data_IF_420903873888
#
_entry.id   IF_420903873888
#
_cell.length_a   1.000
_cell.length_b   1.000
_cell.length_c   1.000
_cell.angle_alpha   90.00
_cell.angle_beta   90.00
_cell.angle_gamma   90.00
#
_symmetry.space_group_name_H-M   'P 1'
#
loop_
_entity.id
_entity.type
_entity.pdbx_description
1 polymer ?
#
# COMPACT_ATOMS: atom_id res chain seq x y z
N UNK A 1 18.59 -8.63 8.40
CA UNK A 1 17.03 -8.06 6.97
C UNK A 1 16.96 -6.46 7.31
N UNK A 2 17.54 -5.72 7.45
CA UNK A 2 17.40 -4.30 8.19
C UNK A 2 16.97 -3.20 6.48
N UNK A 3 15.86 -3.36 7.14
CA UNK A 3 15.03 -2.67 6.02
C UNK A 3 15.45 -0.82 6.34
N UNK A 4 15.81 -0.34 6.06
CA UNK A 4 15.92 1.32 5.80
C UNK A 4 15.19 1.78 7.36
N UNK A 5 15.93 2.46 7.94
CA UNK A 5 15.16 2.45 9.14
C UNK A 5 13.89 3.73 9.43
N UNK A 6 13.79 3.97 8.34
CA UNK A 6 12.64 5.31 8.23
C UNK A 6 11.40 4.55 8.03
N UNK A 7 11.30 3.43 7.82
CA UNK A 7 9.23 3.11 7.15
C UNK A 7 8.80 1.99 8.49
N UNK A 8 9.77 2.42 9.91
CA UNK A 8 9.43 1.29 10.81
C UNK A 8 8.14 2.79 11.66
N UNK A 9 7.80 3.76 11.40
CA UNK A 9 6.54 4.36 11.37
C UNK A 9 5.87 5.04 10.35
N UNK A 10 4.24 4.81 9.87
CA UNK A 10 3.72 4.48 9.16
C UNK A 10 2.40 6.00 9.49
N UNK A 11 2.92 6.88 9.10
CA UNK A 11 2.42 8.47 8.93
C UNK A 11 1.28 8.60 7.95
N UNK A 12 1.25 7.66 6.66
CA UNK A 12 -0.37 7.58 6.18
C UNK A 12 -0.37 6.65 6.06
N UNK A 13 -1.65 5.98 7.00
CA UNK A 13 -2.61 5.80 7.87
C UNK A 13 -3.89 5.84 7.30
N UNK A 14 -5.08 4.83 6.59
CA UNK A 14 -6.25 5.02 6.11
C UNK A 14 -6.76 4.08 6.53
N UNK A 15 -7.95 3.94 7.07
CA UNK A 15 -9.11 3.28 6.66
C UNK A 15 -10.29 3.96 5.62
N UNK A 16 -11.29 2.99 5.75
CA UNK A 16 -12.24 3.45 4.60
C UNK A 16 -13.24 2.67 4.84
N UNK A 17 -14.58 3.76 4.46
CA UNK A 17 -16.04 2.99 4.19
C UNK A 17 -16.41 2.69 2.95
N UNK A 18 -16.72 1.41 2.78
CA UNK A 18 -17.46 1.31 1.42
C UNK A 18 -18.86 1.29 1.75
N UNK A 19 -19.25 2.23 0.44
CA UNK A 19 -21.13 2.48 0.03
C UNK A 19 -21.67 1.43 -0.94
N UNK A 20 -21.65 0.82 -0.83
CA UNK A 20 -22.70 -0.18 -2.57
C UNK A 20 -24.21 0.11 -2.54
N UNK A 21 -24.55 0.70 -4.07
CA UNK A 21 -25.43 0.95 -4.22
C UNK A 21 -25.63 0.34 -5.85
N UNK A 22 -26.43 -1.02 -5.80
CA UNK A 22 -26.18 -2.54 -6.45
C UNK A 22 -24.97 -2.41 -7.21
N UNK A 23 -24.55 -2.67 -8.22
CA UNK A 23 -23.35 -3.00 -8.39
C UNK A 23 -22.14 -1.90 -8.83
N UNK A 24 -22.56 -0.46 -7.94
CA UNK A 24 -21.56 0.68 -8.21
C UNK A 24 -21.49 0.20 -6.55
N UNK A 25 -19.73 0.28 -6.40
CA UNK A 25 -19.30 0.04 -4.79
C UNK A 25 -18.51 1.65 -4.80
N UNK A 26 -18.40 2.69 -4.20
CA UNK A 26 -17.53 4.03 -3.36
C UNK A 26 -17.06 3.74 -2.09
N UNK A 27 -15.55 4.35 -2.18
CA UNK A 27 -14.87 4.19 -1.38
C UNK A 27 -14.50 5.32 -0.75
N UNK A 28 -15.07 5.44 0.31
CA UNK A 28 -14.91 6.79 1.03
C UNK A 28 -13.19 6.79 2.60
N UNK A 29 -12.05 7.81 1.87
CA UNK A 29 -10.90 7.25 2.74
C UNK A 29 -11.25 8.18 3.82
N UNK A 30 -10.74 7.52 5.09
CA UNK A 30 -10.37 8.41 6.26
C UNK A 30 -9.23 8.31 6.91
N UNK A 31 -8.55 9.00 6.93
CA UNK A 31 -7.39 9.24 7.69
C UNK A 31 -7.09 8.66 9.06
N UNK A 32 -6.10 7.97 9.60
CA UNK A 32 -5.66 7.69 10.74
C UNK A 32 -4.52 8.23 11.09
N UNK A 33 -4.20 8.00 12.37
CA UNK A 33 -3.30 8.26 13.66
C UNK A 33 -1.91 7.91 12.77
N UNK A 34 -0.74 8.40 13.07
CA UNK A 34 0.59 6.74 12.50
C UNK A 34 0.54 6.10 13.21
N UNK A 35 0.98 5.08 12.97
CA UNK A 35 1.61 3.97 13.93
C UNK A 35 2.50 3.00 13.34
N UNK A 36 3.01 2.16 14.19
CA UNK A 36 4.64 1.54 13.50
C UNK A 36 4.00 0.30 12.93
N UNK A 37 4.96 -0.29 11.68
CA UNK A 37 4.61 -1.12 10.89
C UNK A 37 4.23 -2.70 11.79
N UNK A 38 4.83 -2.56 13.07
CA UNK A 38 4.62 -3.96 13.76
C UNK A 38 3.26 -3.93 14.68
N UNK A 39 2.76 -3.01 15.30
CA UNK A 39 1.20 -2.45 15.34
C UNK A 39 0.37 -3.21 14.23
N UNK A 40 0.76 -2.40 13.31
CA UNK A 40 -0.26 -2.56 11.99
C UNK A 40 -0.27 -4.24 11.53
N UNK A 41 1.15 -4.82 11.40
CA UNK A 41 0.99 -6.45 11.39
C UNK A 41 0.28 -7.20 12.48
N UNK A 42 0.24 -6.34 13.71
CA UNK A 42 -0.64 -7.34 14.85
C UNK A 42 -1.95 -7.42 14.62
N UNK A 43 -2.63 -6.58 13.94
CA UNK A 43 -3.97 -6.17 13.84
C UNK A 43 -4.41 -6.61 12.70
N UNK A 44 -3.03 -7.02 11.33
CA UNK A 44 -3.27 -7.62 10.34
C UNK A 44 -3.43 -9.23 10.81
N UNK A 45 -2.97 -9.99 11.68
CA UNK A 45 -3.36 -11.23 11.92
C UNK A 45 -4.57 -11.76 12.50
N UNK A 46 -4.87 -10.54 12.87
CA UNK A 46 -6.64 -11.01 13.91
C UNK A 46 -7.93 -10.90 12.80
N UNK A 47 -7.79 -10.24 11.17
CA UNK A 47 -8.78 -10.14 10.37
C UNK A 47 -8.58 -11.14 9.11
N UNK A 48 -7.81 -12.20 8.84
CA UNK A 48 -8.12 -12.49 8.17
C UNK A 48 -9.07 -13.94 8.33
N UNK A 49 -9.61 -14.57 7.34
CA UNK A 49 -10.82 -15.69 7.53
C UNK A 49 -9.69 -16.70 7.13
N UNK A 50 -9.15 -17.96 8.19
CA UNK A 50 -8.01 -19.24 7.96
C UNK A 50 -8.63 -20.02 6.84
N UNK A 51 -9.43 -19.56 5.44
CA UNK A 51 -10.10 -20.47 4.44
C UNK A 51 -9.84 -20.10 2.78
N UNK A 52 -8.47 -20.65 2.09
CA UNK A 52 -8.39 -20.21 1.03
C UNK A 52 -9.54 -20.11 -0.88
N UNK A 53 -9.74 -21.08 -0.37
CA UNK A 53 -10.86 -21.76 -1.20
C UNK A 53 -11.84 -20.43 -1.55
N UNK A 54 -12.34 -20.05 -0.92
CA UNK A 54 -13.58 -18.81 -1.04
C UNK A 54 -13.50 -17.26 -0.57
N UNK A 55 -12.16 -17.04 -1.02
CA UNK A 55 -11.77 -15.67 -0.17
C UNK A 55 -11.93 -14.59 -1.52
N UNK A 56 -12.21 -14.69 -2.38
CA UNK A 56 -12.89 -13.52 -3.50
C UNK A 56 -14.29 -13.44 -3.15
N UNK A 57 -15.56 -14.56 -3.16
CA UNK A 57 -16.43 -14.14 -2.68
C UNK A 57 -17.29 -13.96 -1.39
N UNK A 58 -16.29 -14.21 -0.45
CA UNK A 58 -16.39 -14.20 0.95
C UNK A 58 -15.82 -12.39 0.80
N UNK A 59 -15.36 -11.89 0.34
CA UNK A 59 -14.44 -10.73 0.23
C UNK A 59 -15.45 -9.71 -0.24
N UNK A 60 -16.48 -9.78 -1.53
CA UNK A 60 -17.46 -9.19 -2.15
C UNK A 60 -18.63 -9.51 -1.20
N UNK A 61 -18.61 -10.60 -0.47
CA UNK A 61 -19.75 -10.40 0.37
C UNK A 61 -20.05 -9.42 1.61
N UNK A 62 -18.55 -9.51 2.17
CA UNK A 62 -18.58 -8.82 3.50
C UNK A 62 -17.57 -7.19 3.37
N UNK A 63 -17.36 -7.04 2.17
CA UNK A 63 -16.43 -6.02 1.95
C UNK A 63 -17.51 -4.18 2.23
N UNK A 64 -18.32 -4.48 2.43
CA UNK A 64 -19.22 -3.06 3.15
C UNK A 64 -18.88 -2.88 4.25
N UNK A 65 -19.23 -4.15 5.10
CA UNK A 65 -18.91 -4.10 6.47
C UNK A 65 -17.97 -4.22 7.44
N UNK A 66 -16.60 -4.47 6.31
CA UNK A 66 -15.31 -4.35 6.70
C UNK A 66 -14.97 -2.78 6.47
N UNK A 67 -13.48 -2.76 7.98
CA UNK A 67 -12.74 -1.28 7.62
C UNK A 67 -11.31 -1.72 8.26
N UNK A 68 -10.99 -2.04 6.76
CA UNK A 68 -9.94 -2.79 7.11
C UNK A 68 -8.92 -0.65 6.86
N UNK A 69 -7.59 -1.34 7.40
CA UNK A 69 -6.72 -0.14 7.61
C UNK A 69 -5.32 -0.69 6.26
N UNK A 70 -5.30 0.54 5.94
CA UNK A 70 -4.27 0.49 4.58
C UNK A 70 -3.28 1.30 4.88
N UNK A 71 -2.00 1.23 4.99
CA UNK A 71 -0.55 2.09 5.26
C UNK A 71 -0.28 2.27 3.63
N UNK A 72 -0.50 3.37 3.05
CA UNK A 72 -0.31 4.10 1.78
C UNK A 72 0.56 4.83 1.72
N UNK A 73 1.32 5.26 -0.35
CA UNK A 73 2.22 6.40 -0.17
C UNK A 73 2.85 6.97 0.76
N UNK A 74 3.71 5.34 1.36
CA UNK A 74 5.06 5.36 2.28
C UNK A 74 6.13 5.65 1.53
N UNK A 75 6.76 6.86 1.18
CA UNK A 75 8.21 6.69 0.10
C UNK A 75 9.48 5.59 0.89
N UNK A 76 10.11 4.71 0.20
CA UNK A 76 10.83 3.73 0.84
C UNK A 76 10.89 2.84 -0.21
N UNK A 77 11.67 1.88 -0.15
CA UNK A 77 11.83 0.85 -0.90
C UNK A 77 13.03 -0.56 -0.18
N UNK A 78 12.66 -1.44 0.13
CA UNK A 78 12.85 -2.68 0.48
C UNK A 78 14.19 -3.03 0.01
N UNK A 79 14.31 -2.80 -1.15
CA UNK A 79 15.29 -3.07 -2.37
C UNK A 79 16.95 -3.23 -1.70
N UNK A 80 17.81 -3.58 -1.40
CA UNK A 80 19.12 -2.98 -0.98
C UNK A 80 19.82 -2.34 -2.23
N UNK A 81 20.82 -1.94 -1.82
CA UNK A 81 21.55 -1.10 -2.96
C UNK A 81 22.01 -1.31 -4.06
N UNK A 82 22.54 -2.95 -3.70
CA UNK A 82 23.63 -3.54 -4.46
C UNK A 82 22.44 -4.64 -5.98
N UNK A 83 21.13 -4.22 -5.67
CA UNK A 83 20.23 -5.27 -6.72
C UNK A 83 20.30 -4.38 -7.83
N UNK A 84 20.63 -4.87 -8.72
CA UNK A 84 20.81 -3.85 -10.72
C UNK A 84 19.51 -4.48 -11.01
N UNK A 85 19.02 -5.49 -10.90
CA UNK A 85 17.71 -6.48 -11.33
C UNK A 85 16.34 -5.60 -10.80
N UNK A 86 15.73 -5.20 -11.86
CA UNK A 86 14.07 -4.82 -11.51
C UNK A 86 14.28 -3.16 -10.35
N UNK A 87 15.11 -2.71 -9.74
CA UNK A 87 15.57 -1.96 -9.33
C UNK A 87 14.15 -0.97 -9.47
N UNK A 88 13.14 -0.82 -8.26
CA UNK A 88 12.10 -0.26 -8.47
C UNK A 88 12.66 1.24 -8.52
N UNK A 89 13.35 1.88 -8.02
CA UNK A 89 13.83 3.28 -8.23
C UNK A 89 14.69 3.54 -9.40
N UNK A 90 14.89 2.55 -10.21
CA UNK A 90 15.24 3.30 -11.60
C UNK A 90 15.38 1.87 -12.63
N UNK A 91 14.10 1.92 -13.56
CA UNK A 91 13.64 0.47 -14.00
C UNK A 91 14.42 0.80 -15.48
N UNK A 92 15.03 1.81 -15.57
CA UNK A 92 15.16 2.20 -17.14
C UNK A 92 14.54 2.50 -18.28
N UNK A 93 13.36 2.97 -17.95
CA UNK A 93 12.23 3.01 -18.58
C UNK A 93 12.43 4.73 -19.01
N UNK A 94 11.48 4.96 -20.23
CA UNK A 94 11.31 6.65 -21.00
C UNK A 94 10.94 7.64 -19.75
N UNK A 95 10.17 6.81 -18.64
CA UNK A 95 10.29 7.91 -17.40
C UNK A 95 11.46 7.77 -16.54
N UNK A 96 12.44 7.13 -16.32
CA UNK A 96 13.97 7.75 -15.52
C UNK A 96 15.09 8.59 -17.08
N UNK A 97 14.92 8.35 -18.03
CA UNK A 97 15.09 9.62 -18.97
C UNK A 97 14.30 11.14 -19.17
N UNK A 98 13.20 10.90 -19.03
CA UNK A 98 12.44 12.28 -18.75
C UNK A 98 12.78 12.60 -17.40
N UNK A 99 13.16 11.93 -16.21
CA UNK A 99 13.46 12.59 -14.75
C UNK A 99 14.82 13.28 -15.38
N UNK A 100 16.32 12.45 -16.03
CA UNK A 100 17.27 12.63 -16.06
C UNK A 100 17.30 14.24 -16.75
N UNK A 101 16.39 14.34 -18.02
CA UNK A 101 16.51 15.17 -19.32
C UNK A 101 15.42 16.99 -17.88
N UNK A 102 14.92 16.40 -17.14
CA UNK A 102 14.08 17.65 -16.66
C UNK A 102 15.20 17.64 -15.39
N UNK A 103 16.04 17.52 -15.31
CA UNK A 103 17.52 18.32 -14.46
C UNK A 103 16.93 17.47 -12.91
N UNK A 104 16.42 16.06 -13.15
CA UNK A 104 16.59 15.31 -12.11
C UNK A 104 14.70 15.82 -11.20
N UNK A 105 14.24 16.07 -11.70
CA UNK A 105 12.86 16.53 -10.68
C UNK A 105 11.97 15.23 -10.53
N UNK A 106 11.53 14.81 -9.24
CA UNK A 106 10.90 14.07 -9.03
C UNK A 106 9.73 14.26 -8.96
N UNK A 107 8.72 13.59 -9.20
CA UNK A 107 7.19 13.25 -8.68
C UNK A 107 6.71 11.90 -7.80
N UNK A 108 6.28 12.61 -6.49
CA UNK A 108 6.30 11.61 -5.70
C UNK A 108 5.39 10.35 -5.85
N UNK A 109 6.11 9.26 -5.59
CA UNK A 109 4.76 7.76 -6.10
C UNK A 109 4.73 7.41 -7.91
N UNK A 110 5.50 8.62 -8.20
CA UNK A 110 5.66 7.95 -9.95
C UNK A 110 6.23 8.15 -10.55
N UNK A 111 7.82 8.82 -10.24
CA UNK A 111 9.58 8.51 -10.53
C UNK A 111 10.09 8.11 -9.35
N UNK A 112 9.47 8.02 -7.89
CA UNK A 112 9.85 7.89 -6.71
C UNK A 112 9.28 6.42 -6.26
N UNK A 113 9.62 5.62 -5.42
CA UNK A 113 8.79 4.26 -5.08
C UNK A 113 8.35 4.46 -3.73
N UNK A 114 7.36 3.93 -3.62
CA UNK A 114 6.17 3.66 -2.78
C UNK A 114 5.99 2.54 -2.48
N UNK A 115 5.74 2.40 -0.68
CA UNK A 115 5.45 1.39 -0.48
C UNK A 115 4.12 1.01 0.43
N UNK A 116 3.33 -0.06 0.36
CA UNK A 116 1.97 -0.13 0.75
C UNK A 116 1.76 -1.05 1.91
N UNK A 117 1.05 -1.26 2.56
CA UNK A 117 0.93 -2.24 3.89
C UNK A 117 -0.58 -2.40 4.25
N UNK A 118 -0.93 -3.55 3.19
CA UNK A 118 -2.04 -3.64 3.32
C UNK A 118 -2.58 -5.54 4.37
N UNK A 119 -3.95 -5.30 4.84
CA UNK A 119 -4.28 -6.20 5.48
C UNK A 119 -5.57 -6.64 5.01
N UNK A 120 -6.01 -7.76 5.51
CA UNK A 120 -7.34 -8.33 4.66
C UNK A 120 -8.31 -7.38 4.83
N UNK A 121 -9.31 -7.62 3.52
CA UNK A 121 -9.99 -6.95 3.01
C UNK A 121 -9.86 -5.28 2.83
N UNK A 122 -8.51 -5.10 2.74
CA UNK A 122 -7.56 -3.78 1.72
C UNK A 122 -7.48 -3.97 0.48
N UNK A 123 -7.97 -2.79 -0.36
CA UNK A 123 -8.33 -2.46 -1.23
C UNK A 123 -8.03 -1.16 -2.14
N UNK A 124 -7.79 -1.33 -4.00
CA UNK A 124 -7.52 0.00 -4.13
C UNK A 124 -8.33 0.17 -5.59
N UNK A 125 -9.26 0.87 -6.06
CA UNK A 125 -10.06 1.29 -6.56
C UNK A 125 -9.13 1.83 -8.38
#
# INVERSE_FOLDING_TARGET
MEASTNVANLSTLFTYRLFAVQDITSMLILQLLSMKVASCHELCIHSSPFAAAAQIAYYFKTMVNSHPIYGADTEGSFYDENVPEFKMKRLGTILDETKELNGGKEIRGVTTVYLYFGMYGASFA
#
